data_IF_932322669947
#
_entry.id   IF_932322669947
#
_cell.length_a   1.000
_cell.length_b   1.000
_cell.length_c   1.000
_cell.angle_alpha   90.00
_cell.angle_beta   90.00
_cell.angle_gamma   90.00
#
_symmetry.space_group_name_H-M   'P 1'
#
loop_
_entity.id
_entity.type
_entity.pdbx_description
1 polymer ?
#
# COMPACT_ATOMS: atom_id res chain seq x y z
N UNK A 1 43.50 -9.02 -16.43
CA UNK A 1 41.68 -8.11 -16.91
C UNK A 1 40.77 -9.14 -17.14
N UNK A 2 40.89 -10.64 -17.35
CA UNK A 2 40.10 -11.59 -17.48
C UNK A 2 39.01 -12.16 -15.60
N UNK A 3 39.64 -11.43 -14.62
CA UNK A 3 39.38 -11.92 -13.23
C UNK A 3 38.53 -10.91 -12.46
N UNK A 4 38.35 -10.10 -13.01
CA UNK A 4 37.41 -8.92 -12.87
C UNK A 4 35.79 -9.05 -13.73
N UNK A 5 35.27 -9.69 -14.55
CA UNK A 5 34.24 -9.90 -15.15
C UNK A 5 33.18 -10.80 -14.09
N UNK A 6 34.23 -11.86 -13.61
CA UNK A 6 33.44 -12.67 -13.32
C UNK A 6 32.96 -12.65 -11.61
N UNK A 7 33.02 -11.55 -11.14
CA UNK A 7 32.77 -10.94 -10.15
C UNK A 7 31.25 -10.54 -10.45
N UNK A 8 31.42 -9.31 -11.48
CA UNK A 8 29.92 -8.79 -11.50
C UNK A 8 28.87 -9.97 -11.68
N UNK A 9 28.86 -10.86 -12.25
CA UNK A 9 27.71 -11.25 -13.15
C UNK A 9 27.63 -12.55 -11.37
N UNK A 10 28.09 -12.91 -10.32
CA UNK A 10 27.49 -13.67 -9.28
C UNK A 10 26.56 -12.21 -8.24
N UNK A 11 26.91 -11.06 -7.92
CA UNK A 11 26.14 -10.26 -7.71
C UNK A 11 25.21 -10.16 -8.13
N UNK A 12 24.96 -9.85 -10.09
CA UNK A 12 23.73 -9.65 -10.58
C UNK A 12 23.00 -10.87 -10.58
N UNK A 13 23.15 -12.00 -10.60
CA UNK A 13 22.39 -13.47 -10.54
C UNK A 13 21.57 -13.71 -8.95
N UNK A 14 22.36 -13.43 -7.71
CA UNK A 14 22.44 -12.94 -6.25
C UNK A 14 21.16 -11.98 -5.94
N UNK A 15 21.44 -11.20 -6.35
CA UNK A 15 20.37 -9.90 -6.03
C UNK A 15 19.07 -10.19 -7.19
N UNK A 16 19.53 -10.53 -8.76
CA UNK A 16 18.29 -10.50 -9.37
C UNK A 16 17.20 -12.01 -9.15
N UNK A 17 17.78 -12.88 -8.29
CA UNK A 17 17.19 -14.21 -7.69
C UNK A 17 16.45 -13.77 -6.28
N UNK A 18 16.80 -12.20 -5.33
CA UNK A 18 16.19 -11.95 -4.62
C UNK A 18 14.98 -10.99 -4.94
N UNK A 19 15.21 -10.52 -6.10
CA UNK A 19 13.91 -9.97 -6.68
C UNK A 19 12.88 -10.40 -6.62
N UNK A 20 13.37 -11.85 -7.43
CA UNK A 20 12.08 -13.03 -8.04
C UNK A 20 11.65 -13.75 -7.00
N UNK A 21 12.44 -14.09 -5.94
CA UNK A 21 11.90 -15.01 -5.02
C UNK A 21 13.00 -13.71 -3.49
N UNK A 22 11.67 -12.90 -2.65
CA UNK A 22 12.43 -11.88 -1.85
C UNK A 22 12.88 -12.93 -0.36
N UNK A 23 12.23 -13.94 -0.17
CA UNK A 23 12.89 -14.58 0.94
C UNK A 23 14.81 -14.99 0.82
N UNK A 24 15.17 -14.45 -0.23
CA UNK A 24 17.03 -14.69 -0.52
C UNK A 24 17.34 -12.72 -0.62
N UNK A 25 16.44 -12.01 0.17
CA UNK A 25 16.96 -11.10 0.31
C UNK A 25 17.78 -10.34 1.52
N UNK A 26 17.84 -11.53 2.60
CA UNK A 26 17.92 -11.76 3.64
C UNK A 26 19.73 -12.07 3.49
N UNK A 27 19.71 -13.30 2.46
CA UNK A 27 20.84 -13.62 2.13
C UNK A 27 22.39 -13.17 1.02
N UNK A 28 21.28 -12.45 -0.01
CA UNK A 28 21.39 -11.67 -0.80
C UNK A 28 22.71 -10.02 0.17
N UNK A 29 21.76 -9.61 1.23
CA UNK A 29 22.58 -8.32 1.97
C UNK A 29 23.30 -8.87 2.93
N UNK A 30 23.42 -10.21 3.30
CA UNK A 30 24.77 -10.82 4.32
C UNK A 30 25.98 -11.22 3.65
N UNK A 31 25.47 -11.45 2.14
CA UNK A 31 26.62 -11.81 1.08
C UNK A 31 27.61 -10.55 0.83
N UNK A 32 27.11 -9.56 0.62
CA UNK A 32 27.24 -7.95 0.43
C UNK A 32 27.95 -7.68 1.88
N UNK A 33 27.56 -7.68 2.81
CA UNK A 33 28.03 -7.38 4.02
C UNK A 33 29.51 -8.42 4.73
N UNK A 34 29.26 -9.73 3.92
CA UNK A 34 30.93 -10.03 4.28
C UNK A 34 31.75 -9.91 3.62
N UNK A 35 31.11 -9.85 1.97
CA UNK A 35 32.32 -9.85 1.27
C UNK A 35 33.45 -8.68 1.30
N UNK A 36 32.46 -7.31 1.87
CA UNK A 36 32.82 -6.34 2.01
C UNK A 36 33.67 -6.28 3.74
N UNK A 37 33.97 -7.05 4.32
CA UNK A 37 34.08 -7.70 5.34
C UNK A 37 33.09 -6.59 6.94
N UNK A 38 32.12 -6.60 6.65
CA UNK A 38 31.24 -5.15 7.30
C UNK A 38 30.31 -6.26 8.25
N UNK A 39 29.67 -5.91 9.40
CA UNK A 39 28.57 -6.49 10.07
C UNK A 39 27.59 -6.71 9.93
N UNK A 40 27.05 -5.86 9.27
CA UNK A 40 25.49 -5.44 8.29
C UNK A 40 25.22 -5.12 7.46
N UNK A 41 24.84 -5.32 6.06
CA UNK A 41 24.15 -4.80 5.14
C UNK A 41 22.97 -4.08 4.91
N UNK A 42 22.54 -3.28 4.84
CA UNK A 42 21.53 -2.65 5.16
C UNK A 42 20.77 -1.91 3.74
N UNK A 43 19.59 -2.52 3.30
CA UNK A 43 18.64 -1.56 2.23
C UNK A 43 17.30 -1.07 3.15
N UNK A 44 17.50 0.52 3.49
CA UNK A 44 16.38 0.94 3.53
C UNK A 44 15.66 2.36 2.69
N UNK A 45 14.51 2.39 2.88
CA UNK A 45 13.41 2.79 2.43
C UNK A 45 12.47 3.91 2.71
N UNK A 46 12.74 5.45 2.60
CA UNK A 46 11.83 6.27 2.78
C UNK A 46 10.83 6.81 2.07
N UNK A 47 9.64 7.10 2.30
CA UNK A 47 8.63 7.11 1.72
C UNK A 47 7.44 8.34 2.10
N UNK A 48 6.77 8.91 1.34
CA UNK A 48 5.60 9.93 1.64
C UNK A 48 4.85 9.19 2.82
N UNK A 49 4.09 9.78 4.21
CA UNK A 49 3.21 9.53 4.79
C UNK A 49 4.14 8.34 6.09
N UNK A 50 5.70 8.28 6.16
CA UNK A 50 6.06 7.75 7.18
C UNK A 50 6.18 6.09 7.22
N UNK A 51 6.10 6.08 5.85
CA UNK A 51 6.50 4.42 5.57
C UNK A 51 7.80 4.53 5.00
N UNK A 52 8.67 3.65 6.23
CA UNK A 52 10.11 3.08 6.01
C UNK A 52 10.38 1.60 6.04
N UNK A 53 10.66 1.05 5.15
CA UNK A 53 11.07 -0.31 5.48
C UNK A 53 12.56 0.01 5.82
N UNK A 54 13.36 -0.68 6.54
CA UNK A 54 13.97 -1.04 6.84
C UNK A 54 15.10 -2.23 7.29
N UNK A 55 15.68 -3.52 6.51
CA UNK A 55 15.93 -4.06 6.39
C UNK A 55 17.77 -4.44 6.52
N UNK A 56 17.82 -5.34 7.86
CA UNK A 56 19.53 -4.94 8.06
C UNK A 56 19.84 -6.69 8.47
N UNK A 57 20.79 -7.13 7.95
CA UNK A 57 21.05 -8.37 7.93
C UNK A 57 21.64 -8.65 8.85
N UNK A 58 21.06 -10.07 9.50
CA UNK A 58 21.79 -10.50 10.65
C UNK A 58 21.03 -9.67 12.29
N UNK A 59 19.82 -8.87 11.92
CA UNK A 59 19.71 -8.22 13.34
C UNK A 59 18.00 -9.13 13.73
N UNK A 60 17.68 -9.04 14.86
CA UNK A 60 16.12 -9.41 15.29
C UNK A 60 14.93 -8.39 14.42
N UNK A 61 13.84 -8.91 14.49
CA UNK A 61 12.65 -8.05 14.64
C UNK A 61 12.62 -6.79 15.78
N UNK A 62 12.71 -7.21 16.88
CA UNK A 62 12.66 -6.48 18.18
C UNK A 62 13.39 -5.18 17.77
N UNK A 63 14.46 -5.17 17.46
CA UNK A 63 15.74 -3.98 17.25
C UNK A 63 14.97 -3.35 16.29
N UNK A 64 14.86 -3.11 14.58
CA UNK A 64 14.05 -3.18 13.63
C UNK A 64 12.79 -1.81 14.57
N UNK A 65 12.03 -2.41 15.59
CA UNK A 65 10.77 -1.95 16.07
C UNK A 65 11.46 -1.04 16.80
N UNK A 66 12.52 -1.12 17.63
CA UNK A 66 12.74 0.53 18.50
C UNK A 66 13.08 1.26 17.20
N UNK A 67 13.89 1.15 16.20
CA UNK A 67 13.80 1.94 15.37
C UNK A 67 12.77 2.46 14.96
N UNK A 68 11.65 2.20 14.73
CA UNK A 68 10.28 2.59 14.85
C UNK A 68 9.75 3.88 14.93
N UNK A 69 10.59 4.10 16.28
CA UNK A 69 9.97 5.64 17.17
C UNK A 69 11.08 6.35 16.91
N UNK A 70 11.99 6.29 15.97
CA UNK A 70 12.40 7.87 15.46
C UNK A 70 12.20 7.81 14.25
N UNK A 71 12.16 8.99 13.81
CA UNK A 71 12.04 9.15 11.78
C UNK A 71 13.30 9.13 11.84
N UNK A 72 13.61 8.90 10.90
CA UNK A 72 15.00 7.96 10.80
C UNK A 72 15.47 8.86 9.15
N UNK A 73 14.63 9.44 8.74
CA UNK A 73 14.03 10.49 7.38
C UNK A 73 15.51 11.52 7.89
N UNK A 74 14.93 12.45 9.11
CA UNK A 74 15.30 13.23 9.35
C UNK A 74 17.08 13.72 9.37
N UNK A 75 17.12 14.50 8.73
CA UNK A 75 18.95 14.98 8.67
C UNK A 75 19.51 15.76 10.10
N UNK A 76 18.57 16.07 10.73
CA UNK A 76 18.54 17.03 11.95
C UNK A 76 18.55 15.89 12.79
N UNK A 77 18.20 14.76 12.90
CA UNK A 77 18.09 13.29 13.88
C UNK A 77 19.13 12.33 13.18
N UNK A 78 19.16 12.12 12.22
CA UNK A 78 20.02 11.04 11.96
C UNK A 78 21.36 11.87 10.84
N UNK A 79 22.72 11.02 11.21
CA UNK A 79 23.95 11.91 10.56
C UNK A 79 24.17 11.17 9.51
N UNK A 80 23.70 10.08 8.83
CA UNK A 80 23.77 9.36 7.65
C UNK A 80 23.30 10.20 6.69
N UNK A 81 21.74 10.85 6.99
CA UNK A 81 20.65 11.73 6.23
C UNK A 81 21.49 12.64 6.22
N UNK A 82 22.20 13.38 7.00
CA UNK A 82 22.26 14.51 7.41
C UNK A 82 24.27 15.00 6.11
N UNK A 83 24.21 13.27 6.19
CA UNK A 83 25.94 13.64 5.48
C UNK A 83 25.94 13.47 3.81
N UNK A 84 24.76 12.97 3.22
CA UNK A 84 24.03 12.47 2.22
C UNK A 84 23.63 13.64 1.67
N UNK A 85 22.80 14.96 2.62
CA UNK A 85 23.06 16.20 2.08
C UNK A 85 23.62 17.19 1.94
N UNK A 86 24.88 17.01 2.39
CA UNK A 86 26.36 17.82 2.24
C UNK A 86 26.47 17.99 0.52
N UNK A 87 27.21 19.26 0.32
CA UNK A 87 27.02 19.86 -1.31
C UNK A 87 28.09 18.63 -1.82
N UNK A 88 28.93 18.74 -1.05
CA UNK A 88 29.78 17.99 -1.86
C UNK A 88 30.36 16.63 -1.73
N UNK A 89 29.18 15.73 -1.77
CA UNK A 89 28.80 14.11 -0.89
C UNK A 89 29.52 13.48 -2.42
N UNK A 90 30.26 12.74 -2.39
CA UNK A 90 30.48 11.66 -3.04
C UNK A 90 29.26 10.73 -3.45
N UNK A 91 29.28 9.84 -4.46
CA UNK A 91 28.18 8.64 -4.82
C UNK A 91 28.19 8.02 -3.98
N UNK A 92 29.23 7.65 -3.38
CA UNK A 92 29.46 6.34 -1.87
C UNK A 92 29.66 7.45 -0.48
N UNK A 93 28.95 7.89 0.26
CA UNK A 93 29.11 8.50 1.50
C UNK A 93 29.58 7.87 2.54
N UNK A 94 30.45 7.76 3.17
CA UNK A 94 31.24 7.08 3.97
C UNK A 94 31.46 8.23 5.14
N UNK A 95 32.21 7.58 6.18
CA UNK A 95 32.54 8.20 7.29
C UNK A 95 33.49 9.80 7.30
N UNK A 96 34.21 10.00 6.46
CA UNK A 96 34.75 11.57 6.22
C UNK A 96 33.27 11.85 6.57
N UNK A 97 32.60 12.14 5.78
CA UNK A 97 31.12 12.98 5.58
C UNK A 97 30.63 12.56 6.90
N UNK A 98 30.29 11.38 7.83
CA UNK A 98 29.66 11.15 9.10
C UNK A 98 30.60 12.42 10.13
N UNK A 99 31.94 12.11 10.10
CA UNK A 99 32.57 12.90 10.76
C UNK A 99 31.81 14.67 10.82
N UNK A 100 31.87 15.16 9.54
CA UNK A 100 31.69 16.32 9.49
C UNK A 100 29.55 16.46 9.91
N UNK A 101 28.82 15.64 9.52
CA UNK A 101 27.42 15.66 9.56
C UNK A 101 27.01 15.63 11.56
N UNK A 102 28.02 14.70 12.42
CA UNK A 102 28.32 14.51 13.56
C UNK A 102 27.79 15.92 14.17
N UNK A 103 28.97 17.05 14.39
CA UNK A 103 28.83 18.25 14.71
C UNK A 103 28.09 18.90 14.63
N UNK A 104 26.70 18.54 13.86
CA UNK A 104 25.76 19.61 13.59
C UNK A 104 23.88 18.74 14.01
N UNK A 105 24.01 17.70 14.98
CA UNK A 105 22.82 16.99 14.88
C UNK A 105 22.55 17.86 16.28
N UNK A 106 21.41 17.75 16.15
CA UNK A 106 20.50 18.64 17.43
C UNK A 106 19.94 17.42 18.42
N UNK A 107 19.92 16.30 17.97
CA UNK A 107 19.79 15.26 19.41
C UNK A 107 20.07 14.12 19.08
N UNK A 108 20.45 13.61 20.22
CA UNK A 108 21.23 12.21 20.79
C UNK A 108 20.63 10.50 20.23
N UNK A 109 19.09 11.10 19.97
CA UNK A 109 18.16 9.62 19.44
C UNK A 109 19.09 8.68 18.89
N UNK A 110 19.58 9.04 18.02
CA UNK A 110 20.02 8.16 16.53
C UNK A 110 21.28 8.00 16.77
N UNK A 111 22.34 8.42 17.63
CA UNK A 111 23.69 8.15 18.21
C UNK A 111 23.28 7.11 19.41
N UNK A 112 22.57 7.11 20.34
CA UNK A 112 22.26 6.22 21.48
C UNK A 112 22.17 5.10 20.51
N UNK A 113 20.72 4.95 19.30
CA UNK A 113 20.49 3.84 18.51
C UNK A 113 21.88 3.09 17.89
N UNK A 114 22.73 4.03 17.62
CA UNK A 114 23.71 3.66 16.55
C UNK A 114 24.75 3.11 18.19
N UNK A 115 24.66 3.71 19.28
CA UNK A 115 25.64 2.90 20.19
C UNK A 115 25.28 1.44 20.75
N UNK A 116 23.37 1.48 20.97
CA UNK A 116 23.32 0.55 21.27
C UNK A 116 23.38 -1.28 20.16
N UNK A 117 23.50 -0.48 18.82
CA UNK A 117 24.29 -1.93 17.84
C UNK A 117 25.13 -1.92 17.47
N UNK A 118 25.99 -0.75 17.86
CA UNK A 118 27.80 -0.72 17.50
C UNK A 118 27.58 -0.48 15.69
N UNK A 119 26.68 0.66 15.93
CA UNK A 119 26.71 0.79 13.90
C UNK A 119 27.52 2.30 13.73
N UNK A 120 28.17 3.06 14.28
CA UNK A 120 28.74 3.91 14.04
C UNK A 120 29.26 4.03 12.48
N UNK A 121 29.89 3.33 11.88
CA UNK A 121 31.18 3.27 10.80
C UNK A 121 30.12 2.32 10.09
N UNK A 122 30.30 2.84 8.73
CA UNK A 122 30.39 2.27 7.40
C UNK A 122 30.25 3.27 6.12
N UNK A 123 29.53 3.04 4.64
CA UNK A 123 29.36 3.57 3.86
C UNK A 123 27.72 3.20 2.98
N UNK A 124 27.32 4.15 2.10
CA UNK A 124 26.53 4.31 2.15
C UNK A 124 25.90 4.89 0.44
N UNK A 125 24.84 4.56 -0.39
CA UNK A 125 24.70 5.44 -1.36
C UNK A 125 23.09 5.31 -1.93
N UNK A 126 22.75 6.08 -2.41
CA UNK A 126 21.12 6.03 -3.07
C UNK A 126 21.01 4.85 -4.11
N UNK A 127 20.34 4.39 -4.14
CA UNK A 127 19.50 3.23 -5.42
C UNK A 127 19.15 3.61 -5.91
N UNK A 128 17.95 4.79 -5.24
CA UNK A 128 16.80 4.90 -5.70
C UNK A 128 16.60 6.64 -4.97
N UNK A 129 16.07 7.76 -5.52
CA UNK A 129 15.38 9.09 -5.19
C UNK A 129 14.67 9.80 -6.25
N UNK A 130 13.53 9.96 -5.65
CA UNK A 130 12.47 10.55 -6.28
C UNK A 130 11.34 11.02 -5.61
N UNK A 131 9.90 11.87 -5.70
CA UNK A 131 9.19 12.14 -5.46
C UNK A 131 7.82 11.01 -4.74
N UNK A 132 8.49 9.50 -5.07
CA UNK A 132 7.96 8.68 -4.30
C UNK A 132 8.60 8.01 -3.26
N UNK A 133 9.76 9.10 -2.89
CA UNK A 133 10.58 8.53 -1.69
C UNK A 133 12.21 8.21 -2.23
N UNK A 134 12.71 7.44 -1.36
CA UNK A 134 14.33 7.22 -1.60
C UNK A 134 14.48 6.02 -1.20
N UNK A 135 15.47 5.08 -1.80
CA UNK A 135 16.10 3.68 -1.70
C UNK A 135 17.41 4.15 -1.19
N UNK A 136 18.14 3.73 -0.27
CA UNK A 136 19.46 3.67 0.03
C UNK A 136 19.70 2.25 0.41
N UNK A 137 21.05 1.85 -0.23
CA UNK A 137 21.71 1.10 0.19
C UNK A 137 22.87 1.45 1.20
N UNK A 138 23.25 0.61 2.39
CA UNK A 138 24.48 0.87 3.48
C UNK A 138 25.31 -0.37 4.24
N UNK A 139 26.59 -0.34 4.32
CA UNK A 139 27.24 -0.98 5.54
C UNK A 139 27.23 -0.54 6.29
N UNK A 140 26.59 -1.45 7.34
CA UNK A 140 26.80 -1.09 8.69
C UNK A 140 27.87 -1.54 9.79
N UNK A 141 28.95 -0.95 10.27
CA UNK A 141 29.93 -1.71 10.46
C UNK A 141 30.30 -1.31 12.03
N UNK A 142 30.59 -2.23 12.62
CA UNK A 142 31.16 -2.28 14.52
C UNK A 142 32.01 -2.08 14.64
N UNK A 143 32.51 -1.53 15.83
CA UNK A 143 34.04 -1.32 16.46
C UNK A 143 34.90 -1.74 16.10
N UNK A 144 35.02 -3.44 15.90
CA UNK A 144 35.62 -4.66 15.51
C UNK A 144 35.87 -4.32 14.22
N UNK A 145 35.24 -4.19 13.17
CA UNK A 145 35.29 -3.64 11.79
C UNK A 145 35.80 -2.54 11.42
N UNK A 146 35.98 -1.56 12.09
CA UNK A 146 36.40 -0.06 12.26
C UNK A 146 36.01 0.31 10.67
N UNK A 147 36.77 1.23 10.17
CA UNK A 147 36.36 2.38 9.29
C UNK A 147 36.42 1.56 8.08
N UNK A 148 35.63 2.33 6.66
CA UNK A 148 36.16 1.20 5.46
C UNK A 148 37.50 1.49 5.34
N UNK A 149 37.81 0.97 4.62
CA UNK A 149 38.94 1.29 3.43
C UNK A 149 38.63 1.27 2.06
N UNK A 150 39.51 1.96 1.01
CA UNK A 150 39.26 2.52 -0.63
C UNK A 150 38.23 1.21 -0.91
N UNK A 151 39.42 0.21 -0.98
CA UNK A 151 38.89 -1.55 -1.70
C UNK A 151 37.68 -1.78 -1.29
N UNK A 152 37.40 -1.60 0.30
CA UNK A 152 35.56 -2.15 0.43
C UNK A 152 35.00 -1.29 -0.03
N UNK A 153 35.28 0.51 -0.20
CA UNK A 153 33.97 1.28 -0.95
C UNK A 153 33.91 1.01 -2.10
N UNK A 154 34.92 0.79 -2.79
CA UNK A 154 35.03 -0.09 -4.55
C UNK A 154 34.23 -0.61 -4.83
N UNK A 155 34.45 -2.11 -3.84
CA UNK A 155 33.45 -3.36 -4.11
C UNK A 155 32.39 -2.92 -3.51
N UNK A 156 31.61 -2.25 -2.50
CA UNK A 156 30.51 -1.89 -2.28
C UNK A 156 29.74 -0.71 -3.86
N UNK A 157 30.32 0.04 -4.33
CA UNK A 157 30.14 0.45 -5.41
C UNK A 157 29.92 -0.15 -6.57
N UNK A 158 30.87 -1.22 -6.97
CA UNK A 158 30.47 -2.11 -8.24
C UNK A 158 29.50 -2.73 -7.68
N UNK A 159 28.77 -2.97 -6.24
CA UNK A 159 27.67 -4.39 -5.99
C UNK A 159 26.39 -3.19 -6.32
N UNK A 160 26.25 -2.05 -5.83
CA UNK A 160 25.22 -1.25 -5.62
C UNK A 160 24.37 -1.19 -7.14
N UNK A 161 25.01 -0.76 -8.26
CA UNK A 161 24.21 -0.89 -9.56
C UNK A 161 23.55 -2.64 -9.55
N UNK A 162 23.68 -3.57 -9.40
CA UNK A 162 22.85 -4.89 -9.21
C UNK A 162 21.72 -4.93 -8.31
N UNK A 163 22.40 -4.11 -7.11
CA UNK A 163 21.36 -3.87 -6.08
C UNK A 163 19.98 -3.33 -6.62
N UNK A 164 20.14 -2.29 -7.19
CA UNK A 164 19.56 -0.82 -7.89
C UNK A 164 18.44 -1.68 -8.55
N UNK A 165 19.47 -2.61 -9.73
CA UNK A 165 18.11 -2.97 -10.77
C UNK A 165 17.71 -4.38 -10.29
N UNK A 166 17.81 -5.06 -8.97
CA UNK A 166 16.42 -5.91 -8.62
C UNK A 166 15.59 -4.88 -7.95
N UNK A 167 16.05 -3.92 -7.29
CA UNK A 167 14.84 -3.00 -6.76
C UNK A 167 13.66 -2.85 -7.61
N UNK A 168 14.55 -1.84 -8.97
CA UNK A 168 14.01 -1.89 -9.89
C UNK A 168 13.15 -2.85 -10.52
N UNK A 169 13.14 -4.44 -10.60
CA UNK A 169 12.65 -5.50 -11.07
C UNK A 169 11.59 -5.89 -10.42
N UNK A 170 11.66 -5.89 -8.89
CA UNK A 170 11.02 -6.20 -7.49
C UNK A 170 9.62 -5.09 -7.48
N UNK A 171 10.08 -3.68 -7.68
CA UNK A 171 8.99 -2.66 -8.45
C UNK A 171 8.40 -2.89 -9.47
N UNK A 172 8.65 -3.45 -10.12
CA UNK A 172 7.85 -3.52 -11.61
C UNK A 172 7.01 -5.57 -11.10
N UNK A 173 7.30 -6.02 -10.45
CA UNK A 173 6.91 -6.47 -10.37
C UNK A 173 5.63 -6.73 -9.48
N UNK A 174 5.63 -6.17 -8.66
CA UNK A 174 4.93 -5.24 -7.56
C UNK A 174 3.49 -4.48 -8.20
N UNK A 175 4.15 -3.64 -9.33
CA UNK A 175 3.25 -2.61 -9.86
C UNK A 175 2.59 -3.69 -10.95
N UNK A 176 3.12 -4.68 -11.32
CA UNK A 176 2.12 -5.95 -12.08
C UNK A 176 1.22 -6.20 -10.98
N UNK A 177 1.15 -6.66 -10.07
CA UNK A 177 0.42 -7.42 -9.11
C UNK A 177 -0.53 -6.36 -8.92
N UNK A 178 -0.49 -4.83 -8.68
CA UNK A 178 -1.88 -3.99 -9.12
C UNK A 178 -2.68 -4.20 -9.94
N UNK A 179 -2.41 -4.37 -11.30
CA UNK A 179 -2.91 -4.59 -12.60
C UNK A 179 -3.64 -6.11 -12.19
N UNK A 180 -2.90 -7.01 -12.02
CA UNK A 180 -3.92 -8.11 -12.00
C UNK A 180 -4.73 -8.15 -10.71
N UNK A 181 -4.73 -7.36 -9.79
CA UNK A 181 -5.58 -7.05 -8.46
C UNK A 181 -7.03 -6.67 -8.73
N UNK A 182 -6.71 -5.22 -9.85
CA UNK A 182 -7.65 -4.41 -9.88
C UNK A 182 -8.49 -5.10 -11.25
N UNK A 183 -7.55 -6.32 -12.30
CA UNK A 183 -8.14 -6.58 -13.18
C UNK A 183 -9.69 -7.43 -12.92
N UNK A 184 -8.98 -8.64 -11.80
CA UNK A 184 -9.99 -9.32 -10.88
C UNK A 184 -11.53 -8.71 -10.40
N UNK A 185 -10.91 -7.51 -9.50
CA UNK A 185 -12.32 -6.95 -9.23
C UNK A 185 -12.90 -6.24 -10.22
N UNK A 186 -12.25 -5.66 -11.06
CA UNK A 186 -13.61 -5.17 -12.16
C UNK A 186 -13.88 -6.58 -12.71
N UNK A 187 -13.44 -7.56 -13.21
CA UNK A 187 -14.36 -8.63 -13.78
C UNK A 187 -15.60 -8.85 -12.80
N UNK A 188 -15.31 -8.78 -11.32
CA UNK A 188 -16.38 -8.88 -10.52
C UNK A 188 -17.31 -7.61 -10.01
N UNK A 189 -17.32 -6.27 -10.84
CA UNK A 189 -18.05 -5.32 -11.21
C UNK A 189 -17.79 -4.48 -9.83
N UNK A 190 -16.55 -4.58 -9.29
CA UNK A 190 -16.22 -3.98 -7.80
C UNK A 190 -15.47 -2.65 -7.83
N UNK A 191 -16.48 -1.65 -7.03
CA UNK A 191 -15.30 -0.53 -7.13
C UNK A 191 -14.08 -0.51 -5.60
N UNK A 192 -12.89 -0.72 -6.34
CA UNK A 192 -12.08 -1.37 -5.28
C UNK A 192 -10.44 -0.12 -5.54
N UNK A 193 -10.37 0.50 -4.63
CA UNK A 193 -8.92 1.13 -4.55
C UNK A 193 -8.00 -0.02 -3.60
N UNK A 194 -7.02 -0.54 -4.55
CA UNK A 194 -5.51 -1.22 -3.94
C UNK A 194 -4.69 -0.04 -3.29
N UNK A 195 -4.36 -0.81 -2.03
CA UNK A 195 -3.34 0.16 -1.28
C UNK A 195 -2.48 -0.63 -0.75
N UNK A 196 -1.03 0.38 -1.00
CA UNK A 196 0.36 -0.35 -0.71
C UNK A 196 0.61 -0.03 0.83
N UNK A 197 1.97 -0.64 1.20
CA UNK A 197 1.95 -0.28 2.62
C UNK A 197 1.94 0.77 3.37
N UNK A 198 2.38 1.76 2.57
CA UNK A 198 1.98 3.51 2.95
C UNK A 198 0.96 3.98 3.10
N UNK A 199 -0.44 3.19 2.75
CA UNK A 199 -2.03 3.47 2.58
C UNK A 199 -2.10 4.56 1.00
N UNK A 200 -0.85 4.64 0.61
CA UNK A 200 -1.58 5.68 -1.15
C UNK A 200 -1.95 4.36 -1.94
N UNK A 201 -2.65 4.47 -3.10
CA UNK A 201 -3.63 4.41 -3.94
C UNK A 201 -2.25 3.48 -4.73
N UNK A 202 -2.08 2.17 -4.83
CA UNK A 202 -1.60 1.84 -6.50
C UNK A 202 -2.11 1.34 -7.84
N UNK A 203 -3.33 1.55 -7.40
CA UNK A 203 -4.27 0.91 -8.33
C UNK A 203 -5.58 0.75 -7.92
N UNK A 204 -6.24 1.40 -9.07
CA UNK A 204 -8.02 1.30 -9.01
C UNK A 204 -8.85 0.10 -10.00
N UNK A 205 -10.23 0.00 -9.89
CA UNK A 205 -10.99 -0.32 -10.91
C UNK A 205 -11.32 0.71 -11.55
N UNK A 206 -12.20 0.78 -12.82
CA UNK A 206 -12.56 1.53 -13.44
C UNK A 206 -13.64 2.33 -12.63
N UNK A 207 -14.58 1.77 -12.20
CA UNK A 207 -15.76 2.31 -11.21
C UNK A 207 -15.30 2.91 -9.99
N UNK A 208 -14.28 2.64 -9.23
CA UNK A 208 -13.55 3.38 -8.23
C UNK A 208 -13.19 4.86 -8.64
N UNK A 209 -12.06 4.70 -9.58
CA UNK A 209 -12.47 5.82 -10.51
C UNK A 209 -13.39 6.75 -11.17
N UNK A 210 -14.53 6.10 -11.81
CA UNK A 210 -15.86 6.89 -11.78
C UNK A 210 -16.72 7.35 -10.64
N UNK A 211 -16.20 6.55 -9.39
CA UNK A 211 -16.60 6.88 -7.88
C UNK A 211 -15.90 8.45 -7.59
N UNK A 212 -14.52 8.75 -8.14
CA UNK A 212 -14.08 10.03 -7.58
C UNK A 212 -14.35 10.95 -8.40
N UNK A 213 -14.86 10.62 -9.59
CA UNK A 213 -15.84 11.84 -10.10
C UNK A 213 -16.74 12.60 -9.59
N UNK A 214 -18.05 11.36 -9.22
CA UNK A 214 -19.07 11.40 -9.19
C UNK A 214 -19.83 11.61 -7.09
N UNK A 215 -18.90 11.37 -6.75
CA UNK A 215 -18.96 11.24 -5.19
C UNK A 215 -18.11 12.29 -4.27
N UNK A 216 -18.15 12.10 -3.06
CA UNK A 216 -17.45 12.98 -2.52
C UNK A 216 -16.04 12.15 -1.84
N UNK A 217 -15.64 10.86 -2.73
CA UNK A 217 -14.57 10.76 -2.85
C UNK A 217 -13.52 11.27 -3.53
N UNK A 218 -12.22 11.34 -3.01
CA UNK A 218 -10.94 11.93 -3.72
C UNK A 218 -9.73 11.12 -3.33
N UNK A 219 -8.50 10.83 -4.24
CA UNK A 219 -7.59 10.71 -4.20
C UNK A 219 -6.54 11.91 -4.69
N UNK A 220 -6.02 12.00 -3.10
CA UNK A 220 -5.30 13.82 -2.62
C UNK A 220 -4.17 13.39 -2.29
N UNK A 221 -2.56 13.77 -3.25
CA UNK A 221 -1.20 13.05 -3.32
C UNK A 221 -1.15 11.61 -3.33
N UNK A 222 -2.09 10.76 -3.47
CA UNK A 222 -2.34 9.45 -3.60
C UNK A 222 -2.77 8.53 -2.38
N UNK A 223 -3.32 9.51 -1.47
CA UNK A 223 -4.01 9.23 -0.58
C UNK A 223 -5.46 8.88 -0.49
N UNK A 224 -6.86 8.00 -0.11
CA UNK A 224 -8.02 7.77 -0.67
C UNK A 224 -8.40 8.99 0.60
N UNK A 225 -9.31 9.78 0.45
CA UNK A 225 -9.82 10.68 1.27
C UNK A 225 -11.31 10.92 0.79
N UNK A 226 -12.58 12.08 1.75
CA UNK A 226 -13.27 12.72 1.29
C UNK A 226 -13.07 13.83 1.53
N UNK A 227 -14.19 14.67 1.00
CA UNK A 227 -14.26 16.24 1.07
C UNK A 227 -14.87 16.63 2.57
N UNK A 228 -15.51 15.43 3.05
CA UNK A 228 -15.48 15.65 4.77
C UNK A 228 -14.54 15.07 5.52
N UNK A 229 -14.25 16.12 6.37
CA UNK A 229 -12.74 15.97 7.28
C UNK A 229 -13.02 14.48 8.26
N UNK A 230 -14.23 14.61 9.02
CA UNK A 230 -14.61 13.60 9.35
C UNK A 230 -14.33 12.07 8.90
N UNK A 231 -15.37 12.08 8.13
CA UNK A 231 -15.22 10.96 6.96
C UNK A 231 -13.73 10.85 6.27
N UNK A 232 -12.88 11.81 6.27
CA UNK A 232 -11.45 11.49 5.60
C UNK A 232 -10.65 10.95 7.18
N UNK A 233 -11.13 11.67 8.12
CA UNK A 233 -9.91 10.85 9.51
C UNK A 233 -11.11 9.04 9.76
N UNK A 234 -11.89 9.02 9.17
CA UNK A 234 -12.57 7.25 9.56
C UNK A 234 -11.60 6.57 8.31
N UNK A 235 -11.94 6.76 7.07
CA UNK A 235 -11.07 6.59 5.79
C UNK A 235 -9.41 5.75 6.82
N UNK A 236 -9.01 7.23 7.18
CA UNK A 236 -7.17 7.00 7.32
C UNK A 236 -7.39 6.00 8.99
N UNK A 237 -8.33 5.93 9.39
CA UNK A 237 -8.22 5.22 10.72
C UNK A 237 -8.26 3.32 9.93
N UNK A 238 -9.16 3.56 8.97
CA UNK A 238 -9.64 1.95 8.38
C UNK A 238 -8.12 1.67 7.79
N UNK A 239 -7.75 2.26 6.67
CA UNK A 239 -6.29 2.11 6.30
C UNK A 239 -5.03 1.80 7.29
N UNK A 240 -5.33 1.95 7.98
CA UNK A 240 -4.47 2.18 9.38
C UNK A 240 -4.17 0.68 10.36
N UNK A 241 -5.66 0.82 10.32
CA UNK A 241 -6.18 -0.55 11.09
C UNK A 241 -5.37 -2.20 10.11
N UNK A 242 -5.47 -1.66 9.10
CA UNK A 242 -5.65 -2.98 8.12
C UNK A 242 -3.61 -3.12 7.39
N UNK A 243 -2.77 -1.51 7.71
CA UNK A 243 -1.81 -1.97 7.06
C UNK A 243 -0.97 -1.69 7.98
N UNK A 244 -0.85 -1.58 9.40
CA UNK A 244 -0.13 -1.39 10.72
C UNK A 244 -0.45 -2.70 10.92
N UNK A 245 1.17 -3.33 11.59
CA UNK A 245 1.05 -4.89 12.78
C UNK A 245 0.08 -4.64 13.85
N UNK A 246 -0.65 -5.78 14.11
CA UNK A 246 -1.04 -6.96 13.52
C UNK A 246 -2.23 -6.42 12.81
N UNK A 247 -1.86 -6.50 11.11
CA UNK A 247 -2.78 -6.18 10.32
C UNK A 247 -4.14 -6.72 10.91
N UNK A 248 -5.60 -6.08 10.79
CA UNK A 248 -6.93 -6.47 11.20
C UNK A 248 -7.66 -6.17 10.42
N UNK A 249 -9.15 -7.05 10.19
CA UNK A 249 -10.16 -6.22 9.77
C UNK A 249 -10.52 -4.91 10.02
N UNK A 250 -10.81 -4.01 9.49
CA UNK A 250 -11.37 -2.46 9.76
C UNK A 250 -12.85 -2.62 9.83
N UNK A 251 -13.12 -1.41 10.78
CA UNK A 251 -14.62 -1.25 10.64
C UNK A 251 -15.05 -0.67 9.54
N UNK A 252 -16.20 -0.84 9.21
CA UNK A 252 -16.85 0.20 7.51
C UNK A 252 -16.52 1.38 8.11
N UNK A 253 -16.29 2.03 7.07
CA UNK A 253 -16.72 3.49 7.01
C UNK A 253 -17.98 4.07 6.25
N UNK A 254 -19.00 4.34 6.53
CA UNK A 254 -20.13 4.74 6.57
C UNK A 254 -19.81 6.76 5.81
N UNK A 255 -20.31 6.70 4.64
CA UNK A 255 -19.71 8.04 4.12
C UNK A 255 -21.99 8.42 3.89
N UNK A 256 -22.05 9.94 4.05
CA UNK A 256 -23.14 9.76 4.03
C UNK A 256 -23.91 10.84 2.81
N UNK A 257 -24.75 10.79 1.88
CA UNK A 257 -25.54 11.28 1.16
C UNK A 257 -25.60 12.85 1.75
N UNK A 258 -26.46 13.41 0.91
CA UNK A 258 -26.89 15.16 0.89
C UNK A 258 -28.62 15.27 1.87
N UNK A 259 -29.06 13.80 1.87
CA UNK A 259 -29.96 13.77 2.91
C UNK A 259 -29.91 12.93 4.36
N UNK A 260 -28.16 12.87 4.45
CA UNK A 260 -27.94 12.58 5.66
C UNK A 260 -27.74 11.11 6.17
N UNK A 261 -28.61 10.11 4.57
CA UNK A 261 -28.77 8.55 4.55
C UNK A 261 -27.15 8.04 4.40
N UNK A 262 -26.91 6.87 4.36
CA UNK A 262 -25.65 6.35 3.75
C UNK A 262 -25.69 5.99 2.35
N UNK A 263 -24.82 6.75 1.74
CA UNK A 263 -24.78 6.91 0.34
C UNK A 263 -23.53 5.56 -0.17
N UNK A 264 -22.39 5.41 0.67
CA UNK A 264 -21.83 4.51 0.07
C UNK A 264 -20.96 4.10 1.26
N UNK A 265 -20.88 2.97 1.41
CA UNK A 265 -20.12 2.13 2.61
C UNK A 265 -18.62 1.54 2.37
N UNK A 266 -17.46 1.83 2.81
CA UNK A 266 -16.29 1.36 2.40
C UNK A 266 -15.72 0.54 3.20
N UNK A 267 -15.51 -0.47 2.96
CA UNK A 267 -14.64 -2.08 3.42
C UNK A 267 -13.56 -2.04 3.12
N UNK A 268 -12.59 -2.14 4.43
CA UNK A 268 -11.16 -2.16 4.06
C UNK A 268 -10.85 -3.88 4.36
N UNK A 269 -10.10 -4.22 3.98
CA UNK A 269 -9.77 -5.92 4.11
C UNK A 269 -7.97 -5.57 3.88
N UNK A 270 -6.89 -6.68 4.26
CA UNK A 270 -5.75 -6.60 4.65
C UNK A 270 -5.69 -8.01 3.20
N UNK A 271 -4.25 -7.84 2.48
CA UNK A 271 -4.03 -8.86 1.88
C UNK A 271 -3.12 -9.30 2.38
N UNK A 272 -2.78 -10.27 1.47
CA UNK A 272 -1.63 -11.51 2.50
C UNK A 272 0.09 -10.18 2.25
N UNK A 273 0.32 -10.39 3.69
CA UNK A 273 1.73 -10.34 3.77
C UNK A 273 2.72 -10.72 3.12
N UNK A 274 3.33 -10.09 2.29
CA UNK A 274 4.97 -11.32 1.45
C UNK A 274 6.04 -10.24 2.86
N UNK A 275 6.46 -11.58 3.20
CA UNK A 275 8.56 -11.28 3.28
C UNK A 275 8.87 -10.15 2.73
N UNK A 276 10.18 -9.63 2.78
CA UNK A 276 10.67 -8.56 1.84
C UNK A 276 10.00 -7.97 0.88
N UNK A 277 8.65 -7.72 1.19
CA UNK A 277 8.20 -6.83 0.17
C UNK A 277 8.56 -5.02 0.04
N UNK A 278 8.72 -4.75 -0.84
CA UNK A 278 8.74 -3.62 -0.63
C UNK A 278 7.45 -2.62 -0.45
N UNK A 279 7.54 -1.47 -0.20
CA UNK A 279 6.55 -0.50 0.71
C UNK A 279 5.16 -0.08 -0.51
N UNK A 280 5.86 -0.12 -1.34
CA UNK A 280 4.85 -0.10 -2.73
C UNK A 280 3.92 -1.94 -3.20
N UNK A 281 4.38 -2.58 -2.64
CA UNK A 281 3.65 -3.95 -3.24
C UNK A 281 1.81 -3.53 -2.10
N UNK A 282 1.04 -4.31 -3.00
CA UNK A 282 0.03 -4.34 -2.65
C UNK A 282 -0.39 -4.41 -1.13
N UNK A 283 -0.88 -4.04 0.37
CA UNK A 283 -1.47 -4.39 1.08
C UNK A 283 -2.81 -4.10 1.86
N UNK A 284 -3.18 -3.44 0.76
CA UNK A 284 -4.62 -3.64 1.61
C UNK A 284 -5.85 -3.44 0.48
N UNK A 285 -6.87 -3.75 -0.20
CA UNK A 285 -8.15 -3.34 -0.45
C UNK A 285 -9.31 -2.65 0.15
N UNK A 286 -9.75 -1.55 -0.22
CA UNK A 286 -10.83 -0.65 0.05
C UNK A 286 -11.74 -1.03 -1.32
N UNK A 287 -13.21 -1.76 -0.77
CA UNK A 287 -14.03 -1.86 -1.38
C UNK A 287 -15.31 -0.79 -1.21
N UNK A 288 -15.80 -0.22 -2.18
CA UNK A 288 -16.97 0.85 -2.22
C UNK A 288 -17.86 0.10 -2.31
N UNK A 289 -19.21 0.00 -1.24
CA UNK A 289 -20.53 -0.39 -1.86
C UNK A 289 -21.46 0.73 -1.71
N UNK A 290 -22.03 0.85 -2.94
CA UNK A 290 -22.97 2.23 -3.74
C UNK A 290 -24.13 1.79 -3.47
N UNK A 291 -25.06 2.66 -1.94
CA UNK A 291 -26.44 2.34 -1.59
C UNK A 291 -27.26 2.39 -2.84
N UNK A 292 -26.73 3.01 -3.99
CA UNK A 292 -27.98 2.83 -5.34
C UNK A 292 -27.83 1.59 -6.34
N UNK A 293 -28.60 1.45 -6.99
CA UNK A 293 -28.31 0.27 -7.77
C UNK A 293 -27.77 0.86 -9.10
N UNK A 294 -26.92 0.06 -9.61
CA UNK A 294 -25.92 0.64 -10.89
C UNK A 294 -27.40 -0.11 -12.30
N UNK A 295 -27.26 0.66 -12.86
CA UNK A 295 -27.99 0.43 -14.37
C UNK A 295 -27.83 -1.51 -14.69
N UNK A 296 -26.19 -1.74 -14.09
CA UNK A 296 -26.20 -3.21 -14.76
C UNK A 296 -26.53 -3.95 -13.66
N UNK A 297 -27.14 -3.54 -12.89
CA UNK A 297 -27.66 -4.74 -11.45
C UNK A 297 -29.05 -4.69 -12.29
N UNK A 298 -30.03 -3.37 -12.42
CA UNK A 298 -31.55 -3.51 -13.55
C UNK A 298 -31.56 -4.54 -14.53
N UNK A 299 -30.00 -3.92 -15.34
CA UNK A 299 -30.49 -5.06 -16.43
C UNK A 299 -30.16 -6.82 -16.69
N UNK A 300 -28.96 -6.96 -15.30
CA UNK A 300 -29.16 -8.65 -14.78
C UNK A 300 -30.39 -9.04 -14.08
N UNK A 301 -31.54 -8.04 -12.98
CA UNK A 301 -32.36 -8.39 -12.81
C UNK A 301 -34.00 -8.70 -13.87
N UNK A 302 -33.45 -7.79 -15.10
CA UNK A 302 -34.57 -7.87 -16.19
C UNK A 302 -33.94 -9.40 -16.63
N UNK A 303 -32.63 -9.25 -16.96
CA UNK A 303 -31.93 -10.81 -17.66
C UNK A 303 -32.49 -12.01 -17.41
N UNK A 304 -32.47 -11.94 -16.03
CA UNK A 304 -32.38 -12.94 -15.43
C UNK A 304 -34.03 -13.74 -14.60
N UNK A 305 -34.90 -12.84 -14.47
CA UNK A 305 -36.24 -13.02 -13.72
C UNK A 305 -36.85 -12.42 -14.84
N UNK A 306 -36.98 -11.88 -15.90
CA UNK A 306 -37.63 -11.05 -17.02
C UNK A 306 -38.65 -10.08 -15.89
N UNK A 307 -37.92 -9.08 -15.10
CA UNK A 307 -38.50 -7.69 -15.02
C UNK A 307 -38.51 -6.90 -16.10
N UNK A 308 -39.07 -5.55 -15.73
CA UNK A 308 -39.29 -4.40 -16.62
C UNK A 308 -37.77 -3.53 -15.51
N UNK A 309 -37.18 -2.34 -16.20
CA UNK A 309 -36.77 -1.86 -15.54
C UNK A 309 -37.16 -1.04 -14.22
N UNK A 310 -38.63 -0.61 -14.58
CA UNK A 310 -39.55 -0.58 -13.40
C UNK A 310 -39.66 -1.61 -12.31
N UNK A 311 -39.55 -2.20 -12.48
CA UNK A 311 -39.59 -3.63 -11.67
C UNK A 311 -38.39 -3.49 -10.87
N UNK A 312 -37.43 -4.15 -11.90
CA UNK A 312 -35.86 -4.03 -11.25
C UNK A 312 -35.49 -2.75 -10.09
N UNK A 313 -35.90 -1.51 -10.41
CA UNK A 313 -35.67 -0.53 -9.82
C UNK A 313 -36.44 -0.64 -8.41
N UNK A 314 -37.96 -1.23 -7.81
CA UNK A 314 -38.02 -1.58 -7.25
C UNK A 314 -37.74 -2.30 -6.37
N UNK A 315 -37.35 -3.72 -6.75
CA UNK A 315 -36.78 -4.36 -6.06
C UNK A 315 -35.16 -4.52 -5.62
N UNK A 316 -34.61 -3.66 -6.43
CA UNK A 316 -33.14 -3.14 -5.63
C UNK A 316 -33.32 -1.89 -4.68
N UNK A 317 -34.12 -0.92 -4.65
CA UNK A 317 -34.88 0.00 -3.77
C UNK A 317 -35.04 -0.71 -2.48
N UNK A 318 -36.11 -1.79 -3.05
CA UNK A 318 -35.74 -2.71 -1.28
C UNK A 318 -34.69 -3.56 -1.30
N UNK A 319 -34.47 -3.89 -1.91
CA UNK A 319 -32.96 -4.51 -1.15
C UNK A 319 -32.07 -3.68 -0.48
N UNK A 320 -32.13 -2.35 -0.97
CA UNK A 320 -31.25 -1.13 -0.07
C UNK A 320 -31.72 -0.77 1.16
N UNK A 321 -33.07 -1.19 1.41
CA UNK A 321 -33.35 -0.98 2.76
C UNK A 321 -34.29 0.18 2.59
N UNK A 322 -35.32 0.83 1.26
CA UNK A 322 -35.99 2.01 1.57
C UNK A 322 -37.20 1.44 1.33
N UNK A 323 -38.10 2.22 2.70
CA UNK A 323 -39.14 2.04 2.43
C UNK A 323 -40.55 1.73 1.76
N UNK A 324 -41.22 1.65 1.63
CA UNK A 324 -42.81 1.15 0.42
C UNK A 324 -43.27 2.79 -0.14
N UNK A 325 -42.82 3.39 1.43
CA UNK A 325 -43.71 4.78 0.77
C UNK A 325 -42.27 6.04 0.52
N UNK A 326 -40.93 5.45 0.61
CA UNK A 326 -40.02 6.09 0.07
C UNK A 326 -39.93 6.05 -1.61
N UNK A 327 -40.09 4.70 -1.44
CA UNK A 327 -40.23 4.34 -3.30
C UNK A 327 -40.94 4.66 -3.99
N UNK A 328 -42.43 4.82 -3.27
CA UNK A 328 -43.75 5.44 -3.92
C UNK A 328 -43.82 6.96 -4.14
N UNK A 329 -42.81 7.67 -3.21
CA UNK A 329 -42.60 9.40 -2.97
C UNK A 329 -41.34 9.12 -4.23
N UNK A 330 -40.78 8.62 -4.56
CA UNK A 330 -39.41 8.78 -4.94
C UNK A 330 -40.09 8.06 -6.68
N UNK A 331 -40.91 7.87 -6.94
CA UNK A 331 -41.13 7.33 -8.38
C UNK A 331 -42.50 7.99 -8.67
N UNK A 332 -42.84 8.78 -7.96
CA UNK A 332 -44.33 9.45 -8.65
C UNK A 332 -45.63 8.79 -8.46
N UNK A 333 -45.60 7.81 -7.91
CA UNK A 333 -46.71 6.35 -7.91
C UNK A 333 -47.46 6.19 -6.75
N UNK A 334 -48.75 5.66 -6.52
CA UNK A 334 -49.29 5.88 -5.37
C UNK A 334 -48.72 4.34 -4.67
N UNK A 335 -49.00 4.43 -3.69
CA UNK A 335 -48.99 2.88 -2.58
C UNK A 335 -49.88 1.71 -3.28
N UNK A 336 -51.32 1.70 -3.51
CA UNK A 336 -51.42 0.77 -4.58
C UNK A 336 -51.08 0.23 -5.83
N UNK A 337 -50.28 1.40 -6.57
CA UNK A 337 -49.86 1.09 -7.54
C UNK A 337 -48.62 0.55 -7.83
N UNK A 338 -47.65 0.67 -6.11
CA UNK A 338 -46.63 0.38 -5.94
C UNK A 338 -46.89 -1.26 -5.40
N UNK A 339 -48.15 -1.40 -5.07
CA UNK A 339 -47.97 -2.80 -4.01
C UNK A 339 -48.52 -4.01 -5.55
N UNK A 340 -49.41 -3.55 -6.42
CA UNK A 340 -49.37 -4.07 -7.60
C UNK A 340 -48.06 -4.70 -8.41
N UNK A 341 -46.81 -3.77 -8.68
CA UNK A 341 -46.17 -4.04 -9.04
C UNK A 341 -45.32 -4.89 -8.44
N UNK A 342 -45.45 -4.80 -6.70
CA UNK A 342 -44.49 -5.72 -6.06
C UNK A 342 -44.98 -7.50 -6.03
N UNK A 343 -46.11 -7.32 -6.50
CA UNK A 343 -46.81 -8.43 -6.48
C UNK A 343 -46.11 -8.85 -7.80
N UNK A 344 -46.60 -8.45 -8.77
CA UNK A 344 -45.78 -8.65 -10.34
C UNK A 344 -44.23 -9.23 -10.17
N UNK A 345 -43.21 -8.48 -9.16
CA UNK A 345 -42.12 -8.70 -8.94
C UNK A 345 -41.93 -10.11 -8.17
N UNK A 346 -43.14 -10.58 -7.59
CA UNK A 346 -43.00 -11.67 -6.45
C UNK A 346 -43.27 -12.71 -7.54
N UNK A 347 -43.84 -12.76 -8.51
CA UNK A 347 -44.61 -13.42 -9.21
C UNK A 347 -43.72 -13.94 -10.29
N UNK A 348 -42.78 -13.08 -11.13
CA UNK A 348 -41.36 -13.06 -11.23
C UNK A 348 -40.23 -13.90 -11.40
N UNK A 349 -39.91 -12.99 -9.81
CA UNK A 349 -38.74 -14.29 -9.08
C UNK A 349 -39.29 -15.17 -8.25
N UNK A 350 -40.48 -15.67 -8.71
CA UNK A 350 -41.04 -16.80 -7.44
C UNK A 350 -40.80 -16.33 -5.62
N UNK A 351 -40.79 -15.04 -5.47
CA UNK A 351 -40.70 -15.08 -4.27
C UNK A 351 -42.02 -14.35 -3.75
N UNK A 352 -42.35 -15.33 -2.43
CA UNK A 352 -43.42 -15.05 -1.67
C UNK A 352 -43.39 -14.13 -0.55
N UNK A 353 -42.31 -13.57 -0.28
CA UNK A 353 -42.03 -12.48 0.94
C UNK A 353 -40.99 -11.70 0.33
N UNK A 354 -41.58 -10.41 0.74
CA UNK A 354 -40.40 -9.64 0.74
C UNK A 354 -38.99 -9.64 1.03
N UNK A 355 -38.87 -10.46 2.27
CA UNK A 355 -37.37 -11.11 2.86
C UNK A 355 -36.45 -12.02 1.54
N UNK A 356 -37.35 -13.24 1.16
CA UNK A 356 -37.10 -13.49 0.24
C UNK A 356 -36.52 -12.50 -1.15
N UNK A 357 -36.67 -12.02 -1.40
CA UNK A 357 -37.02 -10.67 -2.88
C UNK A 357 -35.50 -10.46 -2.30
N UNK A 358 -35.60 -9.66 -0.91
CA UNK A 358 -34.35 -8.88 -0.65
C UNK A 358 -33.35 -9.53 -0.89
N UNK A 359 -33.38 -10.95 -0.11
CA UNK A 359 -32.15 -11.87 -0.65
C UNK A 359 -31.46 -12.30 -1.26
N UNK A 360 -32.31 -12.61 -2.28
CA UNK A 360 -32.19 -12.81 -3.74
C UNK A 360 -31.55 -12.03 -4.54
N UNK A 361 -31.72 -10.37 -4.38
CA UNK A 361 -31.27 -9.22 -5.17
C UNK A 361 -30.01 -9.25 -4.23
N UNK A 362 -29.92 -8.74 -2.87
CA UNK A 362 -28.76 -9.03 -2.32
C UNK A 362 -27.90 -9.82 -2.79
N UNK A 363 -28.37 -11.46 -3.03
CA UNK A 363 -27.40 -12.57 -3.68
C UNK A 363 -26.38 -11.53 -5.41
N UNK A 364 -27.32 -10.75 -5.86
CA UNK A 364 -27.21 -10.61 -7.32
C UNK A 364 -26.52 -9.03 -7.66
N UNK A 365 -26.83 -8.05 -5.92
CA UNK A 365 -25.95 -6.91 -6.12
C UNK A 365 -24.75 -7.19 -5.37
N UNK A 366 -24.33 -8.69 -4.70
CA UNK A 366 -22.99 -8.94 -4.75
C UNK A 366 -22.48 -9.50 -5.11
#
# INVERSE_FOLDING_TARGET
>A
MASRATNGDEWADLFLSAALDPENWDRAIRAMAAATGSRHGQLIGFGPGASSFNWISDIDDSIVAKTATIDQSRPDLNYRVAADALRDSPTIVHEAQYDVARQSLRADDYLDLCADFDIFNGCQTRLLAGRDGMIGLALLRDSKDGRTTQEQRDLFGAIAPHVRTAVLLQRAIEQQGFALLSGTFEAMDRACWLLDATGRVGGMTPRADALLATSRIRVRDGWLASERPDESRAIARAVRAVIDPPGRAADPVALRDDSGGVGIMLECYPLPRRPWALPFAPRAIMIARVGAPTDRHVQLLMRTFGLTPAEADIAIRLAAGQSRADIAAARGVSAETLKVQLRSIYDKTGCRRESQLVRIVGLISH
#
